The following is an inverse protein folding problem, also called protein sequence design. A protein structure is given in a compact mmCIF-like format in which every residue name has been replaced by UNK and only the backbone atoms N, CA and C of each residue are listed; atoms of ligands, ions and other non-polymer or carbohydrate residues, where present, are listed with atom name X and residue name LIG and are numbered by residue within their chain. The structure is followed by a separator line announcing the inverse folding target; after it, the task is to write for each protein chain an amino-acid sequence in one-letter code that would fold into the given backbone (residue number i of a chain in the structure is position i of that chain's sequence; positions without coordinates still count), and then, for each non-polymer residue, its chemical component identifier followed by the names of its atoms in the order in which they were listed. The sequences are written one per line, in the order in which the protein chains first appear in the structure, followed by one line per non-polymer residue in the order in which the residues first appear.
data_IF_366757458466
#
_entry.id   IF_366757458466
#
_cell.length_a   1.000
_cell.length_b   1.000
_cell.length_c   1.000
_cell.angle_alpha   90.00
_cell.angle_beta   90.00
_cell.angle_gamma   90.00
#
_symmetry.space_group_name_H-M   'P 1'
#
loop_
_entity.id
_entity.type
_entity.pdbx_description
1 polymer ?
#
# COMPACT_ATOMS: atom_id res chain seq x y z
N UNK A 1 10.19 27.25 -6.79
CA UNK A 1 9.80 25.56 -6.97
C UNK A 1 10.94 24.91 -6.57
N UNK A 2 12.18 25.16 -6.72
CA UNK A 2 13.34 24.02 -5.61
C UNK A 2 12.80 24.08 -4.15
N UNK A 3 13.25 24.63 -3.14
CA UNK A 3 12.44 24.82 -2.14
C UNK A 3 11.46 23.82 -2.23
N UNK A 4 9.80 23.98 -2.76
CA UNK A 4 9.25 23.25 -2.39
C UNK A 4 9.88 21.43 -2.78
N UNK A 5 10.43 21.46 -3.68
CA UNK A 5 10.98 20.01 -4.33
C UNK A 5 12.00 19.72 -3.03
N UNK A 6 12.78 20.04 -2.32
CA UNK A 6 13.43 19.90 -1.40
C UNK A 6 12.76 19.93 -0.05
N UNK A 7 11.65 20.65 0.36
CA UNK A 7 10.29 20.01 1.21
C UNK A 7 9.92 18.53 1.02
N UNK A 8 9.28 18.52 -0.28
CA UNK A 8 8.61 17.33 -0.12
C UNK A 8 9.76 16.25 -0.22
N UNK A 9 11.15 16.51 -0.50
CA UNK A 9 12.33 15.47 -0.47
C UNK A 9 12.47 14.99 1.11
N UNK A 10 12.75 15.97 1.73
CA UNK A 10 12.95 16.07 3.52
C UNK A 10 11.90 15.16 3.97
N UNK A 11 10.30 15.31 3.80
CA UNK A 11 9.33 14.23 3.84
C UNK A 11 9.53 12.95 3.51
N UNK A 12 9.40 12.87 2.34
CA UNK A 12 9.22 11.71 1.49
C UNK A 12 10.23 10.45 1.57
N UNK A 13 11.72 11.10 1.27
CA UNK A 13 12.66 10.50 1.44
C UNK A 13 13.29 10.04 3.01
N UNK A 14 13.41 8.46 2.88
CA UNK A 14 13.53 8.41 4.61
C UNK A 14 14.84 7.38 4.30
N UNK A 15 15.96 7.22 5.31
CA UNK A 15 16.64 6.14 5.02
C UNK A 15 16.30 5.24 5.76
N UNK A 16 16.14 3.98 4.99
CA UNK A 16 15.90 3.03 5.90
C UNK A 16 14.27 2.71 5.43
N UNK A 17 13.85 3.22 4.10
CA UNK A 17 12.03 3.47 4.30
C UNK A 17 12.27 3.42 2.76
N UNK A 18 11.29 2.58 2.07
CA UNK A 18 11.05 2.94 0.85
C UNK A 18 9.14 3.02 0.68
N UNK A 19 9.20 3.66 -0.77
CA UNK A 19 7.97 4.29 -0.93
C UNK A 19 7.76 4.46 -2.02
N UNK A 20 6.63 4.87 -2.43
CA UNK A 20 5.73 4.47 -3.54
C UNK A 20 4.53 5.37 -3.81
N UNK A 21 4.60 6.25 -5.07
CA UNK A 21 3.49 7.16 -4.77
C UNK A 21 2.38 7.55 -6.03
N UNK A 22 0.97 6.70 -6.03
CA UNK A 22 0.51 7.06 -7.49
C UNK A 22 -0.74 7.66 -7.22
N UNK A 23 -1.47 8.34 -7.81
CA UNK A 23 -2.57 9.35 -8.15
C UNK A 23 -3.10 8.58 -8.96
N UNK A 24 -4.56 8.61 -8.79
CA UNK A 24 -5.70 7.57 -9.25
C UNK A 24 -7.11 8.35 -9.38
N UNK A 25 -7.41 8.35 -10.58
CA UNK A 25 -8.98 8.93 -10.92
C UNK A 25 -9.55 8.11 -10.19
N UNK A 26 -10.84 8.66 -9.64
CA UNK A 26 -12.01 7.51 -8.86
C UNK A 26 -12.81 7.20 -10.10
N UNK A 27 -12.00 5.99 -11.06
CA UNK A 27 -12.68 5.36 -11.55
C UNK A 27 -12.24 3.84 -11.34
N UNK A 28 -13.67 3.43 -11.75
CA UNK A 28 -13.67 1.59 -11.30
C UNK A 28 -12.55 0.97 -11.76
N UNK A 29 -12.01 1.20 -12.85
CA UNK A 29 -11.01 0.03 -13.32
C UNK A 29 -9.86 0.37 -12.47
N UNK A 30 -9.53 1.72 -11.93
CA UNK A 30 -8.27 1.90 -11.23
C UNK A 30 -8.47 1.01 -9.38
N UNK A 31 -9.29 0.30 -9.78
CA UNK A 31 -9.53 -0.74 -8.36
C UNK A 31 -8.30 -1.93 -9.24
N UNK A 32 -8.67 -2.12 -9.78
CA UNK A 32 -7.69 -3.52 -10.42
C UNK A 32 -6.31 -2.44 -10.50
N UNK A 33 -5.95 -1.65 -11.30
CA UNK A 33 -4.34 -1.28 -11.51
C UNK A 33 -3.88 -0.97 -9.53
N UNK A 34 -4.87 -0.69 -8.78
CA UNK A 34 -3.69 -0.36 -7.22
C UNK A 34 -3.45 -1.78 -6.63
N UNK A 35 -4.02 -2.65 -7.21
CA UNK A 35 -3.76 -3.85 -6.44
C UNK A 35 -2.77 -4.24 -7.55
N UNK A 36 -2.58 -4.41 -8.55
CA UNK A 36 -1.27 -4.37 -9.33
C UNK A 36 -0.08 -3.50 -8.69
N UNK A 37 -0.73 -2.13 -8.43
CA UNK A 37 0.41 -1.68 -8.49
C UNK A 37 1.20 -2.06 -6.27
N UNK A 38 0.19 -2.27 -6.07
CA UNK A 38 0.82 -2.46 -4.25
C UNK A 38 1.72 -4.12 -4.01
N UNK A 39 0.98 -5.14 -5.24
CA UNK A 39 1.14 -6.61 -5.35
C UNK A 39 2.60 -6.17 -5.87
N UNK A 40 2.83 -5.47 -6.94
CA UNK A 40 4.20 -5.30 -7.14
C UNK A 40 4.98 -4.88 -6.40
N UNK A 41 4.77 -3.95 -5.64
CA UNK A 41 5.81 -3.28 -5.03
C UNK A 41 6.27 -3.74 -3.83
N UNK A 42 5.11 -4.52 -2.71
CA UNK A 42 5.27 -5.45 -1.89
C UNK A 42 6.40 -6.73 -2.12
N UNK A 43 6.65 -7.21 -3.44
CA UNK A 43 7.41 -8.01 -4.01
C UNK A 43 8.54 -7.95 -3.15
N UNK A 44 9.25 -6.82 -2.94
CA UNK A 44 10.68 -6.31 -1.98
C UNK A 44 10.87 -7.20 -1.06
N UNK A 45 9.47 -7.62 -0.17
CA UNK A 45 9.65 -8.17 0.64
C UNK A 45 9.20 -9.94 0.95
N UNK A 46 9.33 -10.15 -0.18
CA UNK A 46 9.52 -11.86 -0.43
C UNK A 46 8.18 -12.48 0.19
N UNK A 47 7.09 -11.83 0.04
CA UNK A 47 5.83 -12.02 0.70
C UNK A 47 5.28 -13.35 0.11
N UNK A 48 4.34 -14.29 1.07
CA UNK A 48 3.56 -15.27 0.40
C UNK A 48 2.51 -15.26 0.14
N UNK A 49 2.06 -15.98 -0.93
CA UNK A 49 0.81 -15.77 -1.71
C UNK A 49 -0.14 -15.11 -1.03
N UNK A 50 -0.32 -16.11 0.54
CA UNK A 50 -0.90 -15.48 1.33
C UNK A 50 -1.59 -13.97 1.82
N UNK A 51 -0.33 -13.67 2.10
CA UNK A 51 0.05 -11.96 2.27
C UNK A 51 -0.45 -11.28 1.06
N UNK A 52 -0.17 -12.09 0.12
CA UNK A 52 -0.14 -11.31 -0.95
C UNK A 52 -1.52 -10.56 -1.87
N UNK A 53 -2.49 -11.69 -1.19
CA UNK A 53 -3.79 -11.89 -1.22
C UNK A 53 -4.16 -10.84 -0.07
N UNK A 54 -4.00 -11.28 0.66
CA UNK A 54 -5.09 -10.43 1.78
C UNK A 54 -4.66 -8.73 1.66
N UNK A 55 -3.22 -8.65 1.31
CA UNK A 55 -2.95 -7.09 1.26
C UNK A 55 -3.62 -6.70 -0.17
N UNK A 56 -3.94 -7.47 -1.45
CA UNK A 56 -4.89 -6.63 -2.72
C UNK A 56 -6.16 -6.94 -2.43
N UNK A 57 -6.69 -7.51 -1.49
CA UNK A 57 -8.36 -7.38 -1.17
C UNK A 57 -8.22 -6.21 -0.06
N UNK A 58 -7.59 -6.00 0.83
CA UNK A 58 -7.67 -4.56 1.90
C UNK A 58 -7.41 -3.60 0.81
N UNK A 59 -6.56 -3.40 -0.39
CA UNK A 59 -6.59 -2.54 -1.10
C UNK A 59 -7.83 -2.19 -1.96
N UNK A 60 -8.13 -3.28 -2.44
CA UNK A 60 -9.70 -3.65 -3.25
C UNK A 60 -10.85 -2.76 -2.74
N UNK A 61 -10.84 -2.80 -1.63
CA UNK A 61 -11.77 -2.50 -0.41
C UNK A 61 -11.49 -1.29 -0.54
N UNK A 62 -10.15 -0.50 0.32
CA UNK A 62 -10.16 0.62 0.32
C UNK A 62 -10.71 1.51 -0.65
N UNK A 63 -9.78 1.52 -1.95
CA UNK A 63 -9.90 1.97 -3.28
C UNK A 63 -11.59 1.94 -3.39
N UNK A 64 -12.22 1.02 -3.55
CA UNK A 64 -13.99 0.75 -3.65
C UNK A 64 -14.42 1.97 -2.67
N UNK A 65 -14.13 1.62 -2.00
CA UNK A 65 -14.69 2.67 -0.49
C UNK A 65 -14.57 4.31 -0.99
N UNK A 66 -12.97 4.33 -1.19
CA UNK A 66 -12.83 5.74 -1.69
C UNK A 66 -13.65 6.42 -3.41
N UNK A 67 -14.15 5.17 -4.22
CA UNK A 67 -14.93 5.87 -5.10
C UNK A 67 -16.14 5.91 -5.01
N UNK A 68 -16.58 4.76 -4.26
CA UNK A 68 -18.08 4.88 -3.96
C UNK A 68 -18.73 5.69 -2.79
N UNK A 69 -18.22 5.91 -1.70
CA UNK A 69 -18.22 6.85 -0.67
C UNK A 69 -17.06 8.15 -0.68
N UNK A 70 -16.41 8.04 -1.34
CA UNK A 70 -15.60 9.67 -1.22
C UNK A 70 -16.15 10.54 -2.09
N UNK A 71 -16.29 9.77 -3.53
CA UNK A 71 -16.81 10.57 -4.52
C UNK A 71 -18.12 10.07 -5.84
N UNK A 72 -19.47 9.96 -4.74
CA UNK A 72 -20.21 9.64 -5.33
C UNK A 72 -21.13 9.96 -6.53
N UNK A 73 -21.10 10.94 -6.48
CA UNK A 73 -21.47 11.93 -7.98
C UNK A 73 -20.75 12.45 -8.28
N UNK A 74 -19.09 12.37 -8.76
CA UNK A 74 -18.05 13.21 -9.14
C UNK A 74 -17.33 12.73 -9.13
N UNK A 75 -16.37 13.24 -10.10
CA UNK A 75 -15.05 12.12 -10.01
C UNK A 75 -13.87 13.01 -9.35
N UNK A 76 -13.19 12.34 -8.98
CA UNK A 76 -12.06 12.82 -8.10
C UNK A 76 -10.94 12.40 -7.97
N UNK A 77 -9.84 12.78 -7.20
CA UNK A 77 -8.75 11.64 -7.41
C UNK A 77 -8.18 11.27 -5.82
N UNK A 78 -7.61 10.17 -6.12
CA UNK A 78 -7.26 9.20 -4.95
C UNK A 78 -5.95 9.25 -4.65
N UNK A 79 -4.89 9.15 -3.51
CA UNK A 79 -3.52 8.97 -3.23
C UNK A 79 -3.27 7.78 -2.52
N UNK A 80 -2.49 7.03 -3.37
CA UNK A 80 -2.14 5.97 -3.47
C UNK A 80 -0.51 5.87 -2.88
N UNK A 81 -0.09 5.64 -1.28
CA UNK A 81 1.03 5.86 -0.74
C UNK A 81 1.44 4.29 -0.13
N UNK A 82 2.29 3.64 -0.85
CA UNK A 82 3.10 2.39 -0.04
C UNK A 82 4.58 3.00 0.72
N UNK A 83 4.73 2.34 1.43
CA UNK A 83 5.78 2.35 2.40
C UNK A 83 6.27 0.99 2.84
N UNK A 84 7.57 0.90 2.80
CA UNK A 84 8.24 -0.58 3.24
C UNK A 84 9.19 -0.08 4.07
N UNK A 85 8.97 -0.12 6.07
CA UNK A 85 9.99 -0.01 6.34
C UNK A 85 10.57 -1.77 7.24
N UNK A 86 11.62 -1.83 7.34
CA UNK A 86 12.10 -3.03 7.85
C UNK A 86 11.02 -4.20 7.24
N UNK A 87 10.34 -4.95 8.11
CA UNK A 87 9.00 -6.13 7.54
C UNK A 87 7.85 -5.51 7.56
N UNK A 88 7.59 -3.85 7.60
CA UNK A 88 6.05 -3.86 7.76
C UNK A 88 5.82 -2.93 6.46
N UNK A 89 4.86 -3.48 5.45
CA UNK A 89 4.16 -2.48 4.76
C UNK A 89 2.99 -2.03 5.43
N UNK A 90 3.44 -0.53 5.12
CA UNK A 90 2.39 0.24 4.96
C UNK A 90 1.53 1.43 3.59
N UNK A 91 0.15 0.91 3.55
CA UNK A 91 -0.56 1.93 2.56
C UNK A 91 -1.61 2.29 2.79
N UNK A 92 -1.40 3.44 1.89
CA UNK A 92 -2.46 4.51 2.83
C UNK A 92 -3.09 5.02 1.23
N UNK A 93 -4.59 5.11 1.48
CA UNK A 93 -5.24 5.26 0.64
C UNK A 93 -6.08 6.76 0.88
N UNK A 94 -6.15 7.70 0.16
CA UNK A 94 -6.58 8.78 0.45
C UNK A 94 -7.48 9.44 -0.52
N UNK A 95 -8.73 10.36 -0.34
CA UNK A 95 -9.36 10.71 -1.02
C UNK A 95 -9.95 12.02 -0.67
N UNK A 96 -10.47 12.84 -0.91
CA UNK A 96 -10.69 13.96 -0.62
C UNK A 96 -11.99 14.15 0.06
N UNK A 97 -13.00 13.12 0.03
CA UNK A 97 -14.13 12.95 0.18
C UNK A 97 -14.06 12.59 1.60
N UNK A 98 -13.94 11.60 1.71
CA UNK A 98 -14.05 10.65 3.25
C UNK A 98 -12.73 11.02 4.36
N UNK A 99 -11.41 10.91 3.32
CA UNK A 99 -10.45 10.94 4.20
C UNK A 99 -9.30 10.04 3.53
N UNK A 100 -9.12 9.39 4.72
CA UNK A 100 -7.82 8.48 4.33
C UNK A 100 -8.00 7.39 5.32
N UNK A 101 -7.62 6.07 4.62
CA UNK A 101 -7.87 4.55 4.72
C UNK A 101 -6.44 3.93 5.08
N UNK A 102 -6.03 2.99 6.16
CA UNK A 102 -4.22 3.11 6.47
C UNK A 102 -4.96 1.55 6.34
N UNK A 103 -3.88 0.47 5.48
CA UNK A 103 -3.52 -1.07 5.73
C UNK A 103 -2.17 -0.97 6.33
N UNK A 104 -1.72 -2.01 7.19
CA UNK A 104 -0.47 -2.31 7.38
C UNK A 104 -0.68 -3.71 7.59
N UNK A 105 0.37 -4.00 7.38
CA UNK A 105 1.15 -5.53 7.05
C UNK A 105 2.81 -5.87 7.94
N UNK A 106 2.81 -6.60 8.80
CA UNK A 106 4.05 -7.03 9.28
C UNK A 106 4.40 -8.40 8.64
N UNK A 107 5.35 -8.34 8.04
CA UNK A 107 5.46 -9.77 7.23
C UNK A 107 6.47 -10.26 7.81
N UNK A 108 6.70 -11.92 8.04
CA UNK A 108 7.39 -12.52 8.58
C UNK A 108 8.93 -12.95 7.82
N UNK A 109 9.99 -12.62 8.39
CA UNK A 109 11.02 -13.23 7.38
C UNK A 109 11.15 -14.50 7.06
N UNK A 110 11.61 -14.44 5.70
CA UNK A 110 11.48 -15.83 4.76
C UNK A 110 12.21 -16.61 5.91
N UNK A 111 13.53 -16.42 5.88
CA UNK A 111 14.69 -17.34 6.14
C UNK A 111 13.41 -18.02 7.79
N UNK A 112 13.18 -16.99 8.77
CA UNK A 112 12.42 -17.70 9.98
C UNK A 112 11.29 -18.95 9.70
N UNK A 113 10.77 -18.28 8.79
CA UNK A 113 9.53 -19.93 8.06
C UNK A 113 10.59 -21.14 7.63
N UNK A 114 11.78 -20.68 7.23
CA UNK A 114 12.12 -21.86 6.35
C UNK A 114 12.63 -22.52 7.65
N UNK A 115 13.21 -21.90 8.51
CA UNK A 115 14.03 -22.40 9.48
C UNK A 115 13.29 -23.40 10.78
N UNK A 116 11.70 -22.87 10.51
CA UNK A 116 10.97 -23.46 11.65
C UNK A 116 10.25 -24.35 10.84
N UNK A 117 10.38 -24.44 9.73
CA UNK A 117 9.68 -25.53 8.57
C UNK A 117 8.60 -25.81 8.76
N UNK A 118 8.60 -26.99 10.25
CA UNK A 118 7.17 -27.32 10.47
C UNK A 118 6.68 -26.40 12.25
N UNK A 119 7.93 -25.96 12.52
CA UNK A 119 7.47 -25.36 13.46
C UNK A 119 6.58 -24.06 13.35
N UNK A 120 6.60 -23.43 12.57
CA UNK A 120 5.78 -22.43 12.66
C UNK A 120 4.94 -22.28 12.80
N UNK A 121 4.82 -23.23 13.09
CA UNK A 121 4.36 -22.35 13.11
C UNK A 121 4.01 -22.89 13.76
N UNK A 122 4.65 -23.25 13.60
CA UNK A 122 4.64 -23.50 14.11
C UNK A 122 4.61 -22.59 14.38
N UNK A 123 4.78 -23.37 14.66
CA UNK A 123 5.07 -23.23 14.68
C UNK A 123 4.27 -23.26 14.07
#
# INVERSE_FOLDING_TARGET
MEEQQKELDGKWLQEGVQRMMVMLESDSRNESFARVCVASFMTRMNPTVAETDDVKTAVSEAVTNSIVHGYPYEKGLIRLVCAIEKDTLTVQIRDWGRGIENVKKAMEPMYSQSVRGPERSGM
#
